data_IF_621433803222
#
_entry.id   IF_621433803222
#
_cell.length_a   1.000
_cell.length_b   1.000
_cell.length_c   1.000
_cell.angle_alpha   90.00
_cell.angle_beta   90.00
_cell.angle_gamma   90.00
#
_symmetry.space_group_name_H-M   'P 1'
#
loop_
_entity.id
_entity.type
_entity.pdbx_description
1 polymer ?
#
# COMPACT_ATOMS: atom_id res chain seq x y z
N UNK A 1 -1.99 24.61 7.24
CA UNK A 1 -1.46 24.10 5.98
C UNK A 1 -3.28 24.06 5.31
N UNK A 2 -3.18 23.70 3.82
CA UNK A 2 -4.36 23.58 3.20
C UNK A 2 -4.38 21.91 3.30
N UNK A 3 -5.95 21.31 3.47
CA UNK A 3 -6.42 20.09 4.05
C UNK A 3 -5.96 19.16 2.73
N UNK A 4 -5.62 19.66 1.56
CA UNK A 4 -4.67 18.51 0.79
C UNK A 4 -3.20 18.57 0.76
N UNK A 5 -2.52 19.30 1.13
CA UNK A 5 -1.10 19.55 1.39
C UNK A 5 -1.33 18.84 3.00
N UNK A 6 -2.26 18.46 3.59
CA UNK A 6 -1.78 18.04 4.89
C UNK A 6 -2.22 15.90 4.38
N UNK A 7 -2.70 15.66 3.25
CA UNK A 7 -3.55 14.29 2.53
C UNK A 7 -2.06 14.28 2.45
N UNK A 8 -1.67 15.04 1.40
CA UNK A 8 -0.59 14.60 0.35
C UNK A 8 0.70 14.59 1.35
N UNK A 9 0.57 14.90 2.81
CA UNK A 9 2.21 15.00 3.52
C UNK A 9 2.05 13.15 4.25
N UNK A 10 0.70 13.00 4.85
CA UNK A 10 0.59 11.66 5.52
C UNK A 10 0.61 10.78 4.51
N UNK A 11 -0.07 10.96 3.12
CA UNK A 11 0.14 9.85 1.98
C UNK A 11 2.05 9.59 1.64
N UNK A 12 2.97 10.73 1.79
CA UNK A 12 3.98 10.45 1.40
C UNK A 12 4.98 9.97 3.31
N UNK A 13 4.55 10.06 4.25
CA UNK A 13 4.66 9.21 5.03
C UNK A 13 4.54 8.15 4.94
N UNK A 14 3.17 7.63 4.53
CA UNK A 14 3.08 6.36 4.59
C UNK A 14 3.61 5.27 3.81
N UNK A 15 4.11 5.96 2.41
CA UNK A 15 4.81 5.45 1.32
C UNK A 15 6.16 5.43 1.98
N UNK A 16 6.70 6.19 2.63
CA UNK A 16 8.22 6.31 3.54
C UNK A 16 8.05 4.98 4.30
N UNK A 17 7.19 4.70 4.94
CA UNK A 17 6.93 3.40 5.74
C UNK A 17 6.94 2.08 5.25
N UNK A 18 6.31 1.70 4.49
CA UNK A 18 6.14 1.04 3.33
C UNK A 18 7.32 0.28 3.04
N UNK A 19 8.62 1.49 2.44
CA UNK A 19 9.31 1.36 1.48
C UNK A 19 10.62 0.55 2.69
N UNK A 20 10.55 1.37 3.93
CA UNK A 20 11.61 1.66 4.73
C UNK A 20 11.81 0.27 5.73
N UNK A 21 10.43 -0.29 5.71
CA UNK A 21 9.73 -1.41 6.42
C UNK A 21 10.13 -2.78 5.30
N UNK A 22 10.27 -2.41 4.24
CA UNK A 22 10.67 -3.85 3.29
C UNK A 22 8.82 -4.30 2.98
N UNK A 23 7.76 -3.73 3.76
CA UNK A 23 6.29 -4.03 3.39
C UNK A 23 6.08 -4.42 2.20
N UNK A 24 6.61 -4.55 0.96
CA UNK A 24 6.30 -4.92 -0.12
C UNK A 24 6.91 -6.43 -0.63
N UNK A 25 7.63 -6.72 0.36
CA UNK A 25 8.39 -8.18 0.26
C UNK A 25 7.26 -9.28 1.41
N UNK A 26 6.51 -8.85 2.10
CA UNK A 26 5.85 -9.46 2.96
C UNK A 26 4.82 -10.36 2.13
N UNK A 27 4.31 -10.99 3.22
CA UNK A 27 2.70 -11.88 2.49
C UNK A 27 1.58 -10.96 2.31
N UNK A 28 0.77 -11.05 2.35
CA UNK A 28 -0.35 -10.11 1.52
C UNK A 28 -1.55 -10.24 2.75
N UNK A 29 -1.55 -10.91 3.58
CA UNK A 29 -1.95 -11.15 5.00
C UNK A 29 -0.87 -9.92 6.17
N UNK A 30 0.35 -9.86 5.79
CA UNK A 30 1.06 -9.26 6.78
C UNK A 30 1.11 -7.91 6.22
N UNK A 31 0.95 -7.24 4.73
CA UNK A 31 0.45 -6.21 4.43
C UNK A 31 -0.40 -5.83 4.49
N UNK A 32 -1.44 -6.43 4.94
CA UNK A 32 -2.81 -5.66 5.52
C UNK A 32 -2.87 -5.20 6.75
N UNK A 33 -2.45 -6.41 7.79
CA UNK A 33 -2.14 -5.94 9.36
C UNK A 33 -0.90 -4.53 9.67
N UNK A 34 -0.18 -4.85 8.82
CA UNK A 34 0.70 -3.76 8.64
C UNK A 34 0.19 -2.64 8.69
N UNK A 35 -0.56 -2.47 7.18
CA UNK A 35 -1.41 -1.72 6.59
C UNK A 35 -2.27 -1.06 7.78
N UNK A 36 -3.01 -1.56 8.40
CA UNK A 36 -4.39 -0.99 9.90
C UNK A 36 -3.28 -0.15 10.47
N UNK A 37 -2.31 -0.81 11.24
CA UNK A 37 -1.46 -0.35 12.35
C UNK A 37 -0.97 0.95 11.76
N UNK A 38 -0.61 0.97 10.44
CA UNK A 38 0.35 1.99 10.16
C UNK A 38 -0.72 3.45 9.63
N UNK A 39 -1.86 3.21 9.68
CA UNK A 39 -3.10 3.85 8.91
C UNK A 39 -3.72 4.47 10.53
N UNK A 40 -3.32 3.77 11.52
CA UNK A 40 -3.88 4.15 13.28
C UNK A 40 -3.30 5.14 13.47
N UNK A 41 -1.74 5.02 13.26
CA UNK A 41 -0.52 5.84 13.40
C UNK A 41 -0.67 7.48 12.94
N UNK A 42 -1.03 6.95 11.53
CA UNK A 42 -1.37 8.20 11.14
C UNK A 42 -2.27 9.10 11.51
N UNK A 43 -3.14 8.45 11.60
CA UNK A 43 -4.59 8.75 12.16
C UNK A 43 -4.15 9.88 13.81
N UNK A 44 -3.66 8.76 14.53
CA UNK A 44 -3.02 9.46 15.41
C UNK A 44 -2.04 11.06 15.52
N UNK A 45 -1.22 10.57 14.73
CA UNK A 45 -0.47 11.99 14.04
C UNK A 45 -0.73 13.31 13.27
N UNK A 46 -1.79 12.67 12.85
CA UNK A 46 -2.47 13.56 11.27
C UNK A 46 -4.04 13.89 11.97
N UNK A 47 -4.40 14.58 13.35
CA UNK A 47 -5.89 14.29 13.92
C UNK A 47 -6.52 15.22 13.13
N UNK A 48 -6.30 16.36 12.15
CA UNK A 48 -7.17 17.09 11.57
C UNK A 48 -7.22 16.10 10.14
N UNK A 49 -7.15 14.66 10.03
CA UNK A 49 -7.32 14.04 8.44
C UNK A 49 -9.16 13.34 9.20
N UNK A 50 -10.09 13.57 8.22
CA UNK A 50 -11.22 12.66 8.54
C UNK A 50 -11.36 11.54 8.74
N UNK A 51 -12.15 10.46 9.24
CA UNK A 51 -11.80 8.95 8.79
C UNK A 51 -12.23 8.57 7.22
N UNK A 52 -12.57 9.36 6.49
CA UNK A 52 -12.32 9.08 5.27
C UNK A 52 -11.18 9.27 4.57
N UNK A 53 -10.34 10.44 4.81
CA UNK A 53 -8.94 10.37 4.23
C UNK A 53 -8.44 9.31 4.58
N UNK A 54 -8.11 8.74 5.99
CA UNK A 54 -7.54 7.60 6.58
C UNK A 54 -8.01 6.38 6.04
N UNK A 55 -9.33 6.57 5.59
CA UNK A 55 -9.64 4.84 4.37
C UNK A 55 -8.97 5.20 3.15
N UNK A 56 -9.03 6.38 2.82
CA UNK A 56 -8.37 6.87 1.31
C UNK A 56 -7.17 6.08 1.43
N UNK A 57 -6.30 6.64 2.24
CA UNK A 57 -5.03 6.27 2.53
C UNK A 57 -4.11 4.84 2.77
N UNK A 58 -5.55 4.55 3.20
CA UNK A 58 -5.47 2.89 3.36
C UNK A 58 -5.59 2.46 2.30
N UNK A 59 -6.65 2.47 1.44
CA UNK A 59 -7.15 1.82 0.14
C UNK A 59 -5.97 1.70 -1.01
N UNK A 60 -5.46 3.21 -1.02
CA UNK A 60 -3.95 3.71 -1.63
C UNK A 60 -2.95 2.76 -1.35
N UNK A 61 -2.53 2.44 -0.12
CA UNK A 61 -1.33 2.07 0.82
C UNK A 61 -1.83 0.35 0.11
N UNK A 62 -2.84 -0.02 0.41
CA UNK A 62 -2.86 -1.57 0.21
C UNK A 62 -2.61 -1.75 -1.70
N UNK A 63 -3.40 -0.78 -2.47
CA UNK A 63 -3.30 -0.60 -3.86
C UNK A 63 -1.68 -0.80 -3.97
N UNK A 64 -0.91 -0.25 -3.61
CA UNK A 64 0.22 0.18 -3.36
C UNK A 64 1.21 -1.15 -3.03
N UNK A 65 0.84 -1.62 -2.63
CA UNK A 65 1.36 -3.20 -2.23
C UNK A 65 1.44 -4.06 -3.23
N UNK A 66 -0.02 -4.15 -4.08
CA UNK A 66 -0.31 -5.23 -5.22
C UNK A 66 0.95 -5.27 -6.10
N UNK A 67 0.80 -6.12 -6.86
CA UNK A 67 2.05 -6.30 -7.89
C UNK A 67 1.15 -5.80 -8.79
N UNK A 68 2.33 -4.70 -9.75
CA UNK A 68 1.75 -3.93 -11.42
C UNK A 68 1.31 -4.88 -12.05
N UNK A 69 -0.07 -5.14 -12.81
CA UNK A 69 -0.90 -5.17 -13.89
C UNK A 69 0.32 -5.78 -14.37
N UNK A 70 1.32 -6.60 -14.83
CA UNK A 70 2.06 -7.57 -15.89
C UNK A 70 0.92 -7.32 -17.32
N UNK A 71 1.10 -6.15 -17.81
CA UNK A 71 0.98 -6.21 -19.15
C UNK A 71 1.65 -7.10 -19.89
N UNK A 72 1.92 -8.83 -19.97
CA UNK A 72 2.53 -9.46 -20.70
C UNK A 72 2.90 -10.29 -20.01
N UNK A 73 2.92 -10.96 -18.58
CA UNK A 73 3.80 -12.37 -17.89
C UNK A 73 2.82 -13.43 -17.82
N UNK A 74 1.30 -13.24 -18.08
CA UNK A 74 0.77 -14.50 -17.78
C UNK A 74 0.83 -15.41 -18.68
N UNK A 75 1.53 -15.16 -19.75
CA UNK A 75 1.38 -16.40 -20.94
C UNK A 75 3.30 -17.01 -20.67
N UNK A 76 3.90 -17.07 -19.50
CA UNK A 76 5.13 -17.55 -19.69
C UNK A 76 5.02 -18.92 -19.13
N UNK A 77 4.07 -19.26 -17.91
CA UNK A 77 3.92 -20.42 -17.10
C UNK A 77 3.34 -21.97 -17.79
N UNK A 78 2.76 -21.49 -19.04
CA UNK A 78 2.51 -22.37 -19.97
C UNK A 78 2.78 -23.20 -20.84
N UNK A 79 4.43 -22.94 -20.52
CA UNK A 79 4.94 -23.61 -22.23
C UNK A 79 5.96 -24.66 -21.40
N UNK A 80 6.14 -24.61 -20.11
CA UNK A 80 7.03 -25.70 -19.34
C UNK A 80 6.16 -27.29 -19.18
N UNK A 81 5.30 -27.27 -19.34
CA UNK A 81 4.18 -28.21 -18.87
C UNK A 81 3.55 -29.22 -20.03
N UNK A 82 4.04 -28.95 -21.54
CA UNK A 82 3.44 -29.62 -22.52
C UNK A 82 4.84 -29.89 -23.54
N UNK A 83 5.86 -30.46 -22.61
CA UNK A 83 7.07 -31.35 -23.69
C UNK A 83 7.27 -32.30 -22.76
N UNK A 84 6.60 -33.42 -22.56
CA UNK A 84 6.89 -34.37 -22.00
C UNK A 84 6.54 -35.51 -22.91
#
# INVERSE_FOLDING_TARGET
MSHEKLVERARDELFSHVHRCGVLKAAEDDQVHWMDETIDYIGERYPDLSDSDLRDLHNIGIRFCKPAIGHGEATSRMVEEAVT
#
